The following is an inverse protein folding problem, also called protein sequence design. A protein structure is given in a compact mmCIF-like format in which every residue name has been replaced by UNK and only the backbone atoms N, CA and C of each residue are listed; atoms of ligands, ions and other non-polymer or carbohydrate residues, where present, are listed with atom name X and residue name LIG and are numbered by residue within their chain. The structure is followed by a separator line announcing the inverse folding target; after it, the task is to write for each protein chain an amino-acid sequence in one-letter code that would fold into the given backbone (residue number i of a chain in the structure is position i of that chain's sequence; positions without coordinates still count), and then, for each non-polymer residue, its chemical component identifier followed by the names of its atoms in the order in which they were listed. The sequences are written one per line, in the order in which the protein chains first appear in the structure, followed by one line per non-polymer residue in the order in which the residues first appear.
data_IF_537866790743
#
_entry.id   IF_537866790743
#
_cell.length_a   1.000
_cell.length_b   1.000
_cell.length_c   1.000
_cell.angle_alpha   90.00
_cell.angle_beta   90.00
_cell.angle_gamma   90.00
#
_symmetry.space_group_name_H-M   'P 1'
#
loop_
_entity.id
_entity.type
_entity.pdbx_description
1 polymer ?
#
# COMPACT_ATOMS: atom_id res chain seq x y z
N UNK A 1 14.87 -35.28 -22.50
CA UNK A 1 15.19 -34.02 -21.53
C UNK A 1 15.25 -32.51 -21.94
N UNK A 2 14.30 -31.81 -21.30
CA UNK A 2 13.90 -30.47 -21.73
C UNK A 2 15.50 -29.20 -21.47
N UNK A 3 16.08 -28.96 -22.47
CA UNK A 3 16.94 -28.19 -21.86
C UNK A 3 16.86 -27.57 -20.54
N UNK A 4 17.34 -26.77 -19.69
CA UNK A 4 17.25 -25.65 -18.95
C UNK A 4 16.84 -24.48 -19.31
N UNK A 5 15.51 -23.74 -19.53
CA UNK A 5 15.22 -22.61 -19.65
C UNK A 5 16.19 -21.73 -18.80
N UNK A 6 16.86 -20.75 -19.88
CA UNK A 6 17.52 -19.94 -18.85
C UNK A 6 16.94 -18.63 -18.51
N UNK A 7 16.82 -17.89 -17.56
CA UNK A 7 16.11 -17.42 -16.61
C UNK A 7 15.66 -15.60 -17.05
N UNK A 8 14.38 -15.31 -16.87
CA UNK A 8 13.57 -14.05 -16.65
C UNK A 8 14.29 -12.77 -16.27
N UNK A 9 15.21 -12.88 -15.74
CA UNK A 9 15.99 -11.72 -14.36
C UNK A 9 17.42 -11.19 -15.74
N UNK A 10 17.56 -11.88 -16.64
CA UNK A 10 18.25 -11.38 -17.76
C UNK A 10 17.34 -10.65 -18.94
N UNK A 11 16.20 -10.60 -18.76
CA UNK A 11 15.03 -9.42 -19.75
C UNK A 11 15.10 -8.46 -19.68
N UNK A 12 15.15 -8.31 -18.13
CA UNK A 12 14.61 -6.61 -17.45
C UNK A 12 15.31 -5.73 -17.62
N UNK A 13 14.69 -4.60 -17.49
CA UNK A 13 15.65 -3.11 -17.27
C UNK A 13 15.72 -2.06 -16.08
N UNK A 14 16.38 -1.38 -15.95
CA UNK A 14 16.04 -0.50 -14.80
C UNK A 14 14.67 0.19 -14.52
N UNK A 15 14.28 0.40 -15.97
CA UNK A 15 12.60 1.01 -15.56
C UNK A 15 11.54 0.37 -15.18
N UNK A 16 11.86 -1.43 -15.03
CA UNK A 16 11.03 -2.24 -14.92
C UNK A 16 10.83 -2.60 -13.64
N UNK A 17 12.04 -2.28 -12.51
CA UNK A 17 12.11 -2.27 -11.11
C UNK A 17 11.99 -1.16 -10.28
N UNK A 18 12.59 0.40 -11.28
CA UNK A 18 12.75 1.69 -10.26
C UNK A 18 11.80 2.18 -9.52
N UNK A 19 12.04 2.72 -8.47
CA UNK A 19 11.09 3.74 -7.54
C UNK A 19 10.93 4.53 -8.37
N UNK A 20 10.07 5.79 -8.55
CA UNK A 20 10.16 7.20 -9.35
C UNK A 20 9.90 7.99 -8.49
N UNK A 21 9.12 7.77 -7.16
CA UNK A 21 9.37 8.81 -6.01
C UNK A 21 11.08 8.91 -5.51
N UNK A 22 11.26 9.41 -5.68
CA UNK A 22 12.61 9.99 -5.51
C UNK A 22 12.60 11.45 -5.06
N UNK A 23 12.81 11.08 -3.48
CA UNK A 23 13.53 12.29 -2.68
C UNK A 23 14.37 12.87 -3.27
N UNK A 24 14.88 14.18 -3.93
CA UNK A 24 15.63 14.53 -3.96
C UNK A 24 15.61 16.23 -3.65
N UNK A 25 16.82 16.75 -3.62
CA UNK A 25 17.62 18.20 -3.05
C UNK A 25 17.91 19.35 -4.28
N UNK A 26 17.68 20.44 -3.69
CA UNK A 26 19.19 21.59 -5.01
C UNK A 26 20.36 21.63 -4.14
N UNK A 27 20.85 21.94 -5.34
CA UNK A 27 22.58 22.15 -4.91
C UNK A 27 22.44 23.58 -3.77
N UNK A 28 21.74 24.36 -3.35
CA UNK A 28 22.18 25.22 -2.40
C UNK A 28 21.61 25.16 -1.40
N UNK A 29 20.79 24.11 -1.35
CA UNK A 29 19.48 23.90 0.20
C UNK A 29 20.91 23.22 1.35
N UNK A 30 20.32 23.58 2.47
CA UNK A 30 20.84 23.31 3.86
C UNK A 30 21.53 22.30 4.27
N UNK A 31 22.65 22.04 4.73
CA UNK A 31 22.67 20.14 5.03
C UNK A 31 21.81 20.28 6.63
N UNK A 32 21.40 21.03 6.90
CA UNK A 32 20.25 20.33 8.03
C UNK A 32 18.88 20.05 7.74
N UNK A 33 18.59 20.64 6.23
CA UNK A 33 17.78 20.09 5.98
C UNK A 33 17.56 18.95 5.07
N UNK A 34 18.68 18.48 4.51
CA UNK A 34 18.79 16.96 3.86
C UNK A 34 19.16 16.23 5.42
N UNK A 35 19.75 16.90 6.26
CA UNK A 35 19.87 15.82 7.79
C UNK A 35 18.57 15.40 7.78
N UNK A 36 17.76 16.38 8.05
CA UNK A 36 16.29 16.06 8.75
C UNK A 36 15.43 15.08 7.78
N UNK A 37 15.71 15.38 6.05
CA UNK A 37 15.15 14.66 5.12
C UNK A 37 15.75 13.34 5.44
N UNK A 38 16.60 12.76 5.52
CA UNK A 38 17.66 11.79 5.06
C UNK A 38 16.81 10.51 6.88
N UNK A 39 16.69 11.56 8.06
CA UNK A 39 16.95 11.22 8.95
C UNK A 39 15.20 10.52 9.11
N UNK A 40 14.05 11.50 8.90
CA UNK A 40 13.04 12.20 8.72
C UNK A 40 12.27 10.60 7.90
N UNK A 41 12.78 10.60 6.86
CA UNK A 41 12.38 9.53 5.80
C UNK A 41 12.99 8.27 5.66
N UNK A 42 14.05 7.72 6.74
CA UNK A 42 14.76 6.64 6.86
C UNK A 42 15.39 6.28 4.90
N UNK A 43 16.36 7.49 4.49
CA UNK A 43 16.74 7.06 2.94
C UNK A 43 18.11 7.52 3.69
N UNK A 44 19.18 6.77 3.32
CA UNK A 44 20.62 6.70 3.46
C UNK A 44 21.48 7.57 2.50
N UNK A 45 20.52 8.51 1.25
CA UNK A 45 21.37 9.04 0.65
C UNK A 45 20.42 9.86 -0.54
N UNK A 46 20.58 11.35 -0.32
CA UNK A 46 19.18 12.17 -1.16
C UNK A 46 20.20 12.43 -2.89
N UNK A 47 19.64 12.29 -4.04
CA UNK A 47 20.21 12.79 -5.62
C UNK A 47 19.56 14.38 -5.62
N UNK A 48 20.53 15.16 -5.24
CA UNK A 48 21.36 16.23 -5.60
C UNK A 48 20.99 17.03 -7.42
N UNK A 49 20.07 17.65 -7.76
CA UNK A 49 19.27 17.63 -8.63
C UNK A 49 19.51 19.33 -9.31
N UNK A 50 19.64 19.44 -10.36
CA UNK A 50 19.79 21.07 -10.95
C UNK A 50 19.03 21.20 -11.24
N UNK A 51 19.06 22.71 -12.30
CA UNK A 51 17.60 22.95 -13.22
C UNK A 51 17.17 21.51 -14.15
N UNK A 52 15.93 21.88 -14.53
CA UNK A 52 15.28 20.89 -15.49
C UNK A 52 15.23 19.55 -14.51
N UNK A 53 16.01 19.53 -13.24
CA UNK A 53 15.37 17.62 -13.03
C UNK A 53 16.89 17.12 -13.30
N UNK A 54 17.94 17.98 -13.91
CA UNK A 54 19.51 16.82 -14.04
C UNK A 54 20.11 16.89 -13.16
N UNK A 55 20.46 15.19 -12.78
CA UNK A 55 21.16 14.68 -12.14
C UNK A 55 22.65 15.58 -11.66
N UNK A 56 23.27 15.87 -11.00
CA UNK A 56 24.24 16.50 -10.24
C UNK A 56 24.78 16.03 -9.51
N UNK A 57 24.62 15.11 -8.46
CA UNK A 57 25.39 15.00 -7.63
C UNK A 57 24.42 14.16 -6.33
N UNK A 58 25.01 13.54 -5.03
CA UNK A 58 24.25 12.84 -4.45
C UNK A 58 25.08 12.92 -3.04
N UNK A 59 24.18 13.26 -1.90
CA UNK A 59 24.35 13.56 -0.43
C UNK A 59 24.12 12.34 -0.02
N UNK A 60 25.04 11.50 0.78
CA UNK A 60 24.64 10.54 2.06
C UNK A 60 24.44 10.74 3.35
N UNK A 61 24.11 10.01 4.25
CA UNK A 61 24.27 9.95 5.59
C UNK A 61 25.70 10.29 6.27
N UNK A 62 26.93 9.16 5.48
CA UNK A 62 28.65 9.48 5.94
C UNK A 62 29.08 10.83 4.87
N UNK A 63 28.19 11.36 4.04
CA UNK A 63 28.69 12.69 3.59
C UNK A 63 28.47 13.92 4.68
N UNK A 64 27.38 13.66 4.87
CA UNK A 64 26.86 14.45 6.80
C UNK A 64 27.89 14.25 7.47
N UNK A 65 28.16 13.13 7.95
CA UNK A 65 29.21 12.91 9.17
C UNK A 65 30.30 12.95 9.20
N UNK A 66 30.47 12.47 7.47
CA UNK A 66 32.11 13.19 7.27
C UNK A 66 32.69 15.24 7.48
N UNK A 67 31.43 15.57 7.13
CA UNK A 67 31.40 16.79 7.06
C UNK A 67 31.22 17.46 9.04
N UNK A 68 29.86 17.06 9.90
CA UNK A 68 29.85 17.35 11.26
C UNK A 68 31.66 16.92 11.93
N UNK A 69 32.13 16.19 11.41
CA UNK A 69 33.69 15.81 12.32
C UNK A 69 35.32 16.85 11.39
N UNK A 70 34.25 17.81 10.86
CA UNK A 70 35.52 18.46 10.43
C UNK A 70 36.03 18.35 8.74
N UNK A 71 35.38 17.92 8.22
CA UNK A 71 35.06 17.64 6.50
C UNK A 71 35.03 19.39 6.02
N UNK A 72 35.79 19.35 5.07
CA UNK A 72 36.03 20.37 3.81
C UNK A 72 34.64 20.58 3.27
N UNK A 73 34.15 21.81 2.88
CA UNK A 73 32.57 22.27 2.54
C UNK A 73 32.23 22.94 3.08
N UNK A 74 31.09 23.61 1.75
CA UNK A 74 29.77 24.66 2.69
C UNK A 74 29.00 24.06 3.17
N UNK A 75 28.17 24.87 3.97
CA UNK A 75 26.84 24.24 4.65
C UNK A 75 25.61 24.16 3.50
N UNK A 76 25.87 23.95 2.74
CA UNK A 76 25.30 23.64 1.38
C UNK A 76 25.11 22.24 0.72
N UNK A 77 24.12 21.75 0.30
CA UNK A 77 24.22 20.12 -0.46
C UNK A 77 25.57 20.37 -1.65
N UNK A 78 25.78 21.68 -2.26
CA UNK A 78 26.87 21.62 -3.47
C UNK A 78 28.04 21.49 -2.78
N UNK A 79 28.49 21.71 -1.16
CA UNK A 79 29.39 21.93 -0.72
C UNK A 79 29.87 20.34 -0.23
N UNK A 80 29.52 19.36 -0.08
CA UNK A 80 29.21 18.09 0.55
C UNK A 80 29.06 16.82 -0.03
N UNK A 81 28.35 17.45 -1.19
CA UNK A 81 27.64 16.11 -2.34
C UNK A 81 29.01 15.77 -3.19
N UNK A 82 29.00 14.09 -3.32
CA UNK A 82 29.86 13.89 -4.16
C UNK A 82 29.42 14.09 -5.68
N UNK A 83 30.23 14.10 -6.57
CA UNK A 83 29.95 14.88 -8.18
C UNK A 83 29.73 13.19 -8.52
N UNK A 84 29.12 13.08 -9.75
CA UNK A 84 28.77 11.90 -10.60
C UNK A 84 28.54 10.81 -10.01
N UNK A 85 27.10 10.75 -9.06
CA UNK A 85 25.94 9.87 -8.74
C UNK A 85 26.52 8.11 -9.16
N UNK A 86 26.69 7.30 -8.79
CA UNK A 86 26.75 6.10 -10.07
C UNK A 86 25.21 5.90 -10.25
N UNK A 87 24.96 6.66 -11.51
CA UNK A 87 23.80 6.25 -12.10
C UNK A 87 23.81 5.22 -13.81
N UNK A 88 22.34 4.55 -14.02
CA UNK A 88 22.14 3.84 -15.37
C UNK A 88 21.42 4.86 -16.16
N UNK A 89 21.14 4.72 -17.50
CA UNK A 89 19.78 4.63 -18.51
C UNK A 89 18.79 3.59 -17.90
N UNK A 90 17.44 4.44 -18.44
CA UNK A 90 16.01 3.73 -17.75
C UNK A 90 15.96 2.39 -18.04
N UNK A 91 16.50 2.06 -19.67
CA UNK A 91 16.67 0.83 -20.65
C UNK A 91 18.07 0.05 -20.17
N UNK A 92 19.16 0.57 -19.35
CA UNK A 92 20.05 -0.52 -18.55
C UNK A 92 19.33 -1.90 -18.31
N UNK A 93 19.88 -2.96 -18.92
CA UNK A 93 19.62 -4.30 -18.42
C UNK A 93 19.79 -4.29 -16.76
N UNK A 94 19.14 -5.06 -15.67
CA UNK A 94 18.90 -5.40 -14.64
C UNK A 94 20.16 -5.72 -14.03
N UNK A 95 20.68 -7.06 -14.80
CA UNK A 95 21.80 -7.71 -14.89
C UNK A 95 23.27 -6.87 -14.63
N UNK A 96 23.38 -5.60 -15.38
CA UNK A 96 24.24 -4.69 -15.27
C UNK A 96 24.29 -3.46 -14.13
N UNK A 97 22.99 -3.49 -13.56
CA UNK A 97 22.73 -2.49 -12.45
C UNK A 97 23.53 -3.47 -11.48
N UNK A 98 23.31 -4.80 -11.40
CA UNK A 98 23.39 -5.53 -10.12
C UNK A 98 25.24 -5.44 -10.44
N UNK A 99 25.27 -5.65 -11.60
CA UNK A 99 26.84 -6.06 -11.43
C UNK A 99 27.94 -4.27 -11.15
N UNK A 100 27.10 -3.32 -11.19
CA UNK A 100 27.29 -2.10 -10.77
C UNK A 100 27.89 -2.43 -9.09
N UNK A 101 26.32 -2.39 -8.63
CA UNK A 101 26.22 -2.52 -6.94
C UNK A 101 27.48 -3.67 -6.34
N UNK A 102 27.52 -4.44 -7.15
CA UNK A 102 28.80 -5.53 -6.75
C UNK A 102 29.83 -4.76 -6.94
N UNK A 103 30.53 -4.27 -8.15
CA UNK A 103 31.82 -3.85 -8.35
C UNK A 103 32.08 -2.53 -7.49
N UNK A 104 30.94 -1.69 -7.35
CA UNK A 104 31.29 -0.54 -6.61
C UNK A 104 31.05 -0.33 -5.58
N UNK A 105 30.37 -1.74 -4.59
CA UNK A 105 30.02 -1.70 -3.39
C UNK A 105 29.12 -0.98 -3.12
N UNK A 106 28.31 -0.80 -3.88
CA UNK A 106 26.51 0.31 -3.71
C UNK A 106 25.90 -0.88 -3.34
N UNK A 107 24.69 0.18 -2.57
CA UNK A 107 23.37 -0.66 -2.09
C UNK A 107 22.48 -0.03 -3.34
N UNK A 108 22.62 0.89 -3.85
CA UNK A 108 21.44 1.69 -4.68
C UNK A 108 22.00 2.60 -6.32
N UNK A 109 21.94 2.24 -7.32
CA UNK A 109 22.11 3.50 -8.81
C UNK A 109 20.94 4.10 -8.95
N UNK A 110 21.10 5.02 -9.18
CA UNK A 110 20.19 6.39 -9.92
C UNK A 110 20.09 5.95 -11.42
N UNK A 111 18.77 6.13 -11.36
CA UNK A 111 18.13 5.61 -13.08
C UNK A 111 17.52 7.42 -13.44
N UNK A 112 18.36 7.38 -15.20
CA UNK A 112 18.52 8.58 -15.64
C UNK A 112 17.72 8.05 -16.80
N UNK A 113 17.31 9.45 -17.96
CA UNK A 113 16.83 9.22 -19.12
C UNK A 113 17.91 10.53 -19.73
N UNK A 114 18.58 10.02 -19.97
CA UNK A 114 19.60 11.16 -20.38
C UNK A 114 20.35 12.32 -19.36
N UNK A 115 20.03 13.05 -18.99
CA UNK A 115 20.40 14.13 -17.75
C UNK A 115 19.41 14.10 -16.44
N UNK A 116 18.08 13.76 -16.89
CA UNK A 116 17.15 13.76 -16.05
C UNK A 116 17.04 12.74 -14.98
N UNK A 117 17.01 12.94 -13.93
CA UNK A 117 16.53 11.69 -12.87
C UNK A 117 15.45 11.22 -12.96
N UNK A 118 15.60 9.94 -13.52
CA UNK A 118 13.64 9.30 -13.56
C UNK A 118 13.32 8.31 -12.26
N UNK A 119 14.65 7.88 -11.46
CA UNK A 119 14.20 6.46 -10.65
C UNK A 119 15.63 6.50 -9.57
N UNK A 120 15.30 5.64 -8.69
CA UNK A 120 16.43 4.79 -8.00
C UNK A 120 16.16 3.36 -8.21
N UNK A 121 17.39 2.64 -8.32
CA UNK A 121 17.25 0.89 -7.93
C UNK A 121 18.04 0.50 -6.89
N UNK A 122 17.74 -0.01 -5.50
CA UNK A 122 18.48 -0.53 -4.57
C UNK A 122 18.41 -2.06 -4.99
N UNK A 123 19.27 -2.51 -4.18
CA UNK A 123 19.86 -3.85 -4.05
C UNK A 123 18.72 -4.95 -3.86
N UNK A 124 17.69 -4.23 -2.40
CA UNK A 124 16.32 -4.74 -2.80
C UNK A 124 15.74 -4.80 -3.17
N UNK A 125 15.26 -3.82 -4.65
CA UNK A 125 14.93 -3.86 -5.81
C UNK A 125 15.16 -5.23 -6.62
N UNK A 126 16.58 -5.00 -6.69
CA UNK A 126 17.19 -5.97 -7.67
C UNK A 126 17.04 -7.84 -7.07
N UNK A 127 16.96 -7.95 -5.76
CA UNK A 127 16.56 -8.82 -5.02
C UNK A 127 15.46 -10.05 -5.11
N UNK A 128 14.40 -8.66 -4.82
CA UNK A 128 12.97 -8.77 -5.20
C UNK A 128 12.83 -9.42 -6.74
N UNK A 129 13.39 -8.30 -7.34
CA UNK A 129 13.15 -9.09 -9.01
C UNK A 129 13.74 -10.70 -9.00
N UNK A 130 15.23 -10.96 -8.65
CA UNK A 130 15.96 -11.72 -8.70
C UNK A 130 14.80 -13.42 -8.30
N UNK A 131 13.97 -12.74 -6.84
CA UNK A 131 13.44 -13.72 -6.12
C UNK A 131 11.79 -13.78 -6.56
N UNK A 132 11.92 -13.07 -7.83
CA UNK A 132 10.66 -13.43 -8.38
C UNK A 132 10.69 -14.54 -9.42
N UNK A 133 11.61 -15.61 -9.88
CA UNK A 133 11.76 -16.87 -10.78
C UNK A 133 10.81 -17.97 -10.18
N UNK A 134 10.66 -18.03 -9.02
CA UNK A 134 10.15 -19.06 -8.37
C UNK A 134 8.14 -19.52 -9.02
N UNK A 135 7.71 -18.28 -9.65
CA UNK A 135 6.55 -17.73 -9.72
C UNK A 135 6.29 -17.36 -10.26
N UNK A 136 5.84 -17.64 -11.85
CA UNK A 136 4.53 -16.78 -12.71
C UNK A 136 3.56 -16.44 -11.84
N UNK A 137 3.42 -16.27 -10.43
CA UNK A 137 2.36 -16.17 -9.84
C UNK A 137 2.87 -14.75 -8.71
N UNK A 138 2.27 -14.18 -8.55
CA UNK A 138 2.18 -12.25 -7.63
C UNK A 138 3.19 -11.68 -8.52
N UNK A 139 2.96 -10.60 -9.47
CA UNK A 139 3.09 -9.56 -9.51
C UNK A 139 2.89 -8.48 -8.32
N UNK A 140 3.21 -8.25 -7.09
CA UNK A 140 2.49 -7.93 -6.04
C UNK A 140 3.55 -6.61 -6.10
N UNK A 141 3.39 -5.36 -5.60
CA UNK A 141 3.62 -3.86 -5.69
C UNK A 141 4.73 -4.08 -4.61
N UNK A 142 5.80 -3.55 -4.38
CA UNK A 142 6.10 -3.30 -2.73
C UNK A 142 5.17 -2.28 -1.91
N UNK A 143 5.15 -2.99 -0.89
CA UNK A 143 4.44 -2.58 0.38
C UNK A 143 5.03 -1.48 0.75
N UNK A 144 4.35 -0.37 1.07
CA UNK A 144 5.02 1.07 1.57
C UNK A 144 5.42 0.99 3.19
N UNK A 145 6.71 1.13 2.95
CA UNK A 145 7.57 1.28 4.63
C UNK A 145 6.97 2.19 5.61
N UNK A 146 6.74 2.10 6.31
CA UNK A 146 5.99 2.62 7.64
C UNK A 146 6.58 3.99 7.82
N UNK A 147 5.66 5.09 7.11
CA UNK A 147 5.84 6.56 7.75
C UNK A 147 4.17 7.04 8.35
N UNK A 148 4.21 7.31 9.07
CA UNK A 148 2.51 8.19 9.63
C UNK A 148 1.59 7.83 8.87
N UNK A 149 0.83 6.31 9.53
CA UNK A 149 -0.83 5.82 8.75
C UNK A 149 -1.49 7.40 8.07
N UNK A 150 -1.17 7.41 6.90
CA UNK A 150 -2.22 7.87 5.82
C UNK A 150 -3.45 7.10 4.83
N UNK A 151 -4.86 7.54 4.82
CA UNK A 151 -5.62 7.04 4.45
C UNK A 151 -5.27 6.02 3.59
N UNK A 152 -4.34 6.24 2.11
CA UNK A 152 -4.00 5.28 1.70
C UNK A 152 -3.38 3.83 1.91
N UNK A 153 -2.36 4.47 3.03
CA UNK A 153 -2.03 3.19 3.64
C UNK A 153 -2.78 2.11 4.33
N UNK A 154 -4.09 3.00 4.87
CA UNK A 154 -4.86 1.63 6.04
C UNK A 154 -5.35 1.14 4.27
N UNK A 155 -6.11 1.45 3.46
CA UNK A 155 -6.70 1.23 2.39
C UNK A 155 -6.04 -0.32 1.85
N UNK A 156 -4.48 -0.12 1.74
CA UNK A 156 -3.99 -1.15 1.13
C UNK A 156 -3.57 -2.20 1.91
N UNK A 157 -3.62 -2.35 3.36
CA UNK A 157 -3.31 -3.00 4.44
C UNK A 157 -5.02 -3.73 4.42
N UNK A 158 -5.93 -3.02 4.10
CA UNK A 158 -7.28 -3.48 3.67
C UNK A 158 -7.18 -4.64 2.56
N UNK A 159 -6.93 -3.98 1.40
CA UNK A 159 -6.05 -4.72 0.64
C UNK A 159 -6.07 -6.32 0.62
N UNK A 160 -4.68 -6.12 1.79
CA UNK A 160 -3.55 -7.48 1.71
C UNK A 160 -4.36 -8.14 2.48
N UNK A 161 -5.60 -7.74 3.62
CA UNK A 161 -6.68 -8.23 4.53
C UNK A 161 -7.66 -9.20 3.80
N UNK A 162 -8.11 -8.32 2.64
CA UNK A 162 -9.71 -8.72 1.75
C UNK A 162 -9.06 -9.75 0.79
N UNK A 163 -7.57 -9.89 0.45
CA UNK A 163 -7.05 -11.03 -0.19
C UNK A 163 -6.84 -12.10 0.51
N UNK A 164 -6.16 -12.26 1.61
CA UNK A 164 -6.42 -12.94 2.24
C UNK A 164 -7.11 -13.88 2.73
N UNK A 165 -8.52 -13.02 3.05
CA UNK A 165 -9.78 -13.86 3.53
C UNK A 165 -10.11 -14.32 2.25
N UNK A 166 -10.15 -13.35 1.13
CA UNK A 166 -10.73 -14.14 -0.28
C UNK A 166 -10.23 -15.35 -0.81
N UNK A 167 -9.02 -15.55 -0.49
CA UNK A 167 -7.90 -17.18 -0.29
C UNK A 167 -8.28 -18.07 0.72
N UNK A 168 -8.58 -17.95 1.67
CA UNK A 168 -9.18 -18.72 3.05
C UNK A 168 -10.86 -19.67 2.29
N UNK A 169 -11.49 -18.25 2.24
CA UNK A 169 -12.94 -18.39 1.56
C UNK A 169 -13.01 -19.70 0.12
N UNK A 170 -11.95 -19.23 -0.83
CA UNK A 170 -11.73 -20.02 -1.66
C UNK A 170 -11.18 -21.42 -1.76
N UNK A 171 -10.17 -21.64 -1.03
CA UNK A 171 -9.46 -22.83 -0.06
C UNK A 171 -11.16 -23.78 0.70
N UNK A 172 -11.68 -23.34 1.27
CA UNK A 172 -12.57 -23.46 2.24
C UNK A 172 -13.69 -24.39 0.82
N UNK A 173 -13.81 -23.22 0.06
CA UNK A 173 -15.06 -23.60 -0.86
C UNK A 173 -14.67 -24.96 -1.67
N UNK A 174 -13.08 -25.05 -2.08
CA UNK A 174 -12.76 -26.45 -2.31
C UNK A 174 -12.18 -27.45 -1.66
N UNK A 175 -12.40 -27.10 -0.57
CA UNK A 175 -11.86 -28.50 0.41
C UNK A 175 -12.85 -29.40 0.57
N UNK A 176 -12.87 -30.72 1.02
CA UNK A 176 -14.38 -31.67 1.20
C UNK A 176 -15.05 -31.08 2.33
N UNK A 177 -16.32 -31.18 1.80
CA UNK A 177 -17.42 -31.14 3.10
C UNK A 177 -16.83 -32.14 4.43
N UNK A 178 -16.96 -31.53 5.56
CA UNK A 178 -16.89 -32.11 6.86
C UNK A 178 -16.23 -30.68 7.92
N UNK A 179 -16.86 -31.06 9.23
CA UNK A 179 -16.27 -30.37 10.30
C UNK A 179 -14.83 -30.85 10.30
N UNK A 180 -13.88 -29.77 10.48
CA UNK A 180 -14.09 -28.09 10.83
C UNK A 180 -13.94 -27.72 9.90
N UNK A 181 -13.53 -27.99 8.10
CA UNK A 181 -13.45 -27.07 7.40
C UNK A 181 -14.59 -26.27 6.63
N UNK A 182 -15.96 -26.95 7.88
CA UNK A 182 -17.33 -25.97 7.69
C UNK A 182 -17.14 -24.44 8.21
N UNK A 183 -16.18 -24.68 9.99
CA UNK A 183 -16.45 -24.04 10.90
C UNK A 183 -15.49 -22.78 10.49
N UNK A 184 -14.31 -23.20 10.05
CA UNK A 184 -13.32 -22.35 9.17
C UNK A 184 -13.78 -21.21 8.38
N UNK A 185 -14.58 -21.90 7.38
CA UNK A 185 -14.86 -21.28 5.95
C UNK A 185 -15.71 -20.09 6.35
N UNK A 186 -17.05 -20.27 7.39
CA UNK A 186 -17.49 -19.33 8.07
C UNK A 186 -17.20 -18.25 9.05
N UNK A 187 -16.03 -18.69 9.88
CA UNK A 187 -15.35 -17.71 10.12
C UNK A 187 -14.58 -16.78 9.28
N UNK A 188 -13.82 -17.38 7.82
CA UNK A 188 -13.22 -16.42 6.61
C UNK A 188 -14.04 -15.57 6.29
N UNK A 189 -15.38 -16.29 5.69
CA UNK A 189 -16.45 -15.57 5.38
C UNK A 189 -17.32 -14.36 5.58
N UNK A 190 -16.75 -14.70 7.33
CA UNK A 190 -17.74 -13.56 8.35
C UNK A 190 -17.00 -12.62 8.10
N UNK A 191 -15.49 -13.12 8.37
CA UNK A 191 -13.92 -11.55 8.27
C UNK A 191 -13.97 -11.05 6.85
N UNK A 192 -14.21 -11.43 6.32
CA UNK A 192 -13.85 -10.98 4.97
C UNK A 192 -15.26 -10.12 4.28
N UNK A 193 -16.54 -10.88 4.66
CA UNK A 193 -17.60 -9.45 4.65
C UNK A 193 -17.68 -8.15 5.66
N UNK A 194 -17.39 -8.47 6.94
CA UNK A 194 -16.68 -7.43 7.47
C UNK A 194 -15.31 -6.21 7.09
N UNK A 195 -14.60 -6.93 6.62
CA UNK A 195 -13.25 -5.98 6.10
C UNK A 195 -13.75 -5.25 5.14
N UNK A 196 -14.90 -5.94 4.29
CA UNK A 196 -15.32 -5.35 3.11
C UNK A 196 -15.69 -4.02 3.05
N UNK A 197 -17.04 -4.29 4.30
CA UNK A 197 -17.64 -3.25 4.71
C UNK A 197 -16.86 -2.27 5.36
N UNK A 198 -16.29 -2.46 6.38
CA UNK A 198 -14.82 -1.15 6.91
C UNK A 198 -13.73 -1.05 5.11
N UNK A 199 -13.75 -1.60 4.48
CA UNK A 199 -12.77 -0.92 3.22
C UNK A 199 -14.04 0.16 2.21
N UNK A 200 -14.78 -0.60 1.60
CA UNK A 200 -16.42 0.41 1.43
C UNK A 200 -16.45 1.80 2.11
N UNK A 201 -16.60 2.20 3.20
CA UNK A 201 -16.70 3.01 3.79
C UNK A 201 -15.90 3.69 3.89
N UNK A 202 -14.58 3.76 4.08
CA UNK A 202 -13.47 4.24 3.96
C UNK A 202 -13.30 4.80 2.40
N UNK A 203 -13.74 4.36 1.56
CA UNK A 203 -13.74 4.52 0.26
C UNK A 203 -14.80 5.69 -0.14
N UNK A 204 -15.82 5.36 0.32
CA UNK A 204 -17.22 6.08 -0.08
C UNK A 204 -17.30 7.99 0.91
N UNK A 205 -16.68 7.15 1.97
CA UNK A 205 -16.97 8.17 2.74
C UNK A 205 -15.30 9.30 2.88
N UNK A 206 -14.59 8.61 2.30
CA UNK A 206 -12.87 9.48 3.13
C UNK A 206 -12.25 9.78 1.42
N UNK A 207 -12.13 8.58 0.76
CA UNK A 207 -11.01 8.85 -0.26
C UNK A 207 -11.73 9.52 -1.38
N UNK A 208 -13.07 8.59 -1.70
CA UNK A 208 -13.62 9.42 -3.46
C UNK A 208 -14.20 11.03 -2.78
N UNK A 209 -14.50 11.57 -1.91
CA UNK A 209 -14.96 12.86 -1.18
C UNK A 209 -13.70 13.51 -1.47
N UNK A 210 -12.10 12.97 -1.01
CA UNK A 210 -10.97 13.73 -1.17
C UNK A 210 -10.37 13.72 -2.68
N UNK A 211 -10.52 12.79 -3.23
CA UNK A 211 -10.69 12.15 -5.07
C UNK A 211 -11.07 13.36 -5.59
N UNK A 212 -12.63 14.10 -5.61
CA UNK A 212 -13.49 14.54 -6.50
C UNK A 212 -12.99 16.08 -6.06
N UNK A 213 -12.66 16.56 -4.78
CA UNK A 213 -12.37 17.94 -4.42
C UNK A 213 -10.82 18.33 -5.08
N UNK A 214 -10.12 17.49 -5.65
CA UNK A 214 -8.94 17.20 -5.87
C UNK A 214 -8.39 17.21 -7.09
N UNK A 215 -9.40 16.05 -7.86
CA UNK A 215 -8.75 15.72 -8.74
C UNK A 215 -10.13 15.72 -10.34
N UNK A 216 -9.79 17.15 -10.41
CA UNK A 216 -10.79 17.45 -12.00
C UNK A 216 -10.92 16.57 -12.70
N UNK A 217 -11.97 16.26 -13.04
CA UNK A 217 -12.25 15.50 -14.19
C UNK A 217 -12.51 13.66 -13.71
N UNK A 218 -12.06 13.68 -12.05
CA UNK A 218 -12.50 12.32 -12.04
C UNK A 218 -13.84 11.58 -11.85
N UNK A 219 -15.10 12.58 -12.12
CA UNK A 219 -16.34 12.16 -11.70
C UNK A 219 -17.02 10.75 -12.35
N UNK A 220 -16.54 10.81 -13.68
CA UNK A 220 -16.63 9.41 -14.81
C UNK A 220 -16.12 8.46 -14.08
N UNK A 221 -15.15 8.16 -13.33
CA UNK A 221 -14.43 7.10 -12.58
C UNK A 221 -14.43 6.55 -11.55
N UNK A 222 -15.56 7.74 -10.66
CA UNK A 222 -15.62 7.97 -9.46
C UNK A 222 -17.33 7.37 -9.50
N UNK A 223 -17.50 7.53 -10.40
CA UNK A 223 -19.45 6.77 -10.77
C UNK A 223 -19.50 5.73 -11.32
N UNK A 224 -18.04 5.57 -11.68
CA UNK A 224 -18.21 3.67 -12.45
C UNK A 224 -18.00 3.14 -11.21
N UNK A 225 -17.16 3.14 -10.25
CA UNK A 225 -16.68 2.38 -9.16
C UNK A 225 -17.40 2.58 -7.80
N UNK A 226 -18.28 3.57 -7.92
CA UNK A 226 -19.30 3.69 -6.77
C UNK A 226 -20.35 2.29 -7.80
N UNK A 227 -20.84 2.01 -9.04
CA UNK A 227 -21.44 1.28 -9.43
C UNK A 227 -21.10 -0.23 -8.74
N UNK A 228 -19.80 -0.26 -9.06
CA UNK A 228 -19.21 -1.90 -8.61
C UNK A 228 -19.56 -1.64 -7.62
N UNK A 229 -18.96 -1.32 -6.35
CA UNK A 229 -19.59 -1.25 -4.82
C UNK A 229 -21.18 -1.74 -4.66
N UNK A 230 -21.89 -0.96 -5.37
CA UNK A 230 -23.56 -1.55 -5.60
C UNK A 230 -23.72 -3.18 -6.29
N UNK A 231 -22.72 -3.75 -6.85
CA UNK A 231 -22.64 -4.68 -7.23
C UNK A 231 -22.22 -5.50 -6.27
N UNK A 232 -20.89 -5.41 -5.49
CA UNK A 232 -20.40 -6.01 -4.15
C UNK A 232 -21.05 -6.24 -2.92
N UNK A 233 -22.09 -5.09 -3.21
CA UNK A 233 -22.86 -5.06 -1.85
C UNK A 233 -24.12 -5.84 -1.58
N UNK A 234 -25.01 -6.13 -3.01
CA UNK A 234 -25.55 -7.09 -3.15
C UNK A 234 -25.13 -8.89 -3.18
N UNK A 235 -23.85 -8.66 -4.00
CA UNK A 235 -23.06 -9.90 -3.35
C UNK A 235 -23.06 -10.39 -2.22
N UNK A 236 -22.85 -9.68 -1.23
CA UNK A 236 -22.41 -9.92 0.07
C UNK A 236 -24.25 -10.23 1.00
N UNK A 237 -24.80 -9.63 0.77
CA UNK A 237 -26.16 -9.22 1.18
C UNK A 237 -26.32 -10.47 1.97
N UNK A 238 -26.63 -11.90 0.94
CA UNK A 238 -27.07 -13.02 1.94
C UNK A 238 -25.93 -13.62 2.81
N UNK A 239 -25.14 -12.97 2.96
CA UNK A 239 -24.23 -13.07 4.42
C UNK A 239 -23.61 -12.02 4.97
N UNK A 240 -24.59 -11.00 5.51
CA UNK A 240 -24.84 -9.87 6.50
C UNK A 240 -25.80 -10.47 7.67
N UNK A 241 -25.31 -10.70 8.64
CA UNK A 241 -26.23 -10.49 9.50
C UNK A 241 -27.72 -9.86 10.17
N UNK A 242 -28.68 -10.56 10.10
CA UNK A 242 -29.94 -10.31 9.84
C UNK A 242 -31.04 -10.46 8.61
N UNK A 243 -30.18 -10.43 7.29
CA UNK A 243 -30.22 -10.83 6.20
C UNK A 243 -30.50 -12.56 6.22
N UNK A 244 -31.89 -13.27 5.94
CA UNK A 244 -32.15 -14.52 6.27
C UNK A 244 -31.15 -15.32 6.97
N UNK A 245 -31.59 -14.84 7.96
CA UNK A 245 -30.66 -15.11 9.64
C UNK A 245 -30.04 -17.07 8.99
N UNK A 246 -28.60 -16.63 8.76
CA UNK A 246 -28.13 -18.19 8.42
C UNK A 246 -27.57 -18.63 9.69
N UNK A 247 -28.45 -19.99 10.08
CA UNK A 247 -28.65 -21.14 10.50
C UNK A 247 -28.72 -22.42 9.94
N UNK A 248 -28.50 -22.14 8.57
CA UNK A 248 -28.23 -23.37 7.60
C UNK A 248 -27.06 -23.93 7.28
N UNK A 249 -26.76 -25.48 6.30
CA UNK A 249 -25.10 -25.51 6.57
C UNK A 249 -25.08 -24.49 5.16
N UNK A 250 -23.24 -24.02 5.25
CA UNK A 250 -22.58 -23.04 4.13
C UNK A 250 -22.08 -23.31 3.20
N UNK A 251 -22.11 -24.87 2.93
CA UNK A 251 -21.59 -25.12 1.67
C UNK A 251 -22.71 -25.64 0.40
N UNK A 252 -23.64 -25.00 0.79
CA UNK A 252 -24.75 -24.53 -0.59
C UNK A 252 -24.64 -23.30 -1.36
N UNK A 253 -23.75 -22.65 -0.49
CA UNK A 253 -23.39 -21.06 -1.14
C UNK A 253 -21.86 -20.93 -1.45
N UNK A 254 -21.11 -22.23 -1.06
CA UNK A 254 -19.98 -22.51 -1.42
C UNK A 254 -19.29 -21.51 -3.42
N UNK A 255 -20.18 -22.04 -4.08
CA UNK A 255 -20.05 -21.16 -5.33
C UNK A 255 -20.49 -19.63 -5.51
N UNK A 256 -21.23 -19.41 -4.43
CA UNK A 256 -21.64 -17.76 -4.68
C UNK A 256 -20.11 -17.19 -3.94
N UNK A 257 -19.36 -18.26 -3.08
CA UNK A 257 -18.13 -17.28 -2.21
C UNK A 257 -16.97 -17.13 -2.93
N UNK A 258 -17.24 -18.36 -3.68
CA UNK A 258 -15.71 -18.13 -4.63
C UNK A 258 -16.03 -17.18 -6.03
N UNK A 259 -17.38 -16.79 -6.27
CA UNK A 259 -18.03 -15.59 -7.08
C UNK A 259 -17.41 -14.27 -6.64
N UNK A 260 -17.85 -14.42 -5.30
CA UNK A 260 -17.45 -13.47 -4.21
C UNK A 260 -16.15 -12.77 -4.40
N UNK A 261 -15.52 -14.15 -4.08
CA UNK A 261 -13.90 -13.41 -3.50
C UNK A 261 -13.21 -13.29 -5.04
N UNK A 262 -13.87 -13.41 -6.31
CA UNK A 262 -13.17 -13.24 -7.93
C UNK A 262 -13.58 -12.18 -7.81
N UNK A 263 -15.02 -11.54 -8.00
CA UNK A 263 -15.40 -10.15 -8.24
C UNK A 263 -14.36 -9.28 -6.95
N UNK A 264 -14.32 -9.44 -5.80
CA UNK A 264 -13.50 -8.61 -4.88
C UNK A 264 -11.80 -8.79 -5.54
N UNK A 265 -11.39 -9.48 -6.05
CA UNK A 265 -9.75 -9.90 -6.47
C UNK A 265 -9.98 -8.66 -7.57
N UNK A 266 -10.81 -8.65 -8.67
CA UNK A 266 -11.19 -7.72 -9.69
C UNK A 266 -11.09 -6.16 -9.31
N UNK A 267 -11.82 -6.45 -8.43
CA UNK A 267 -12.48 -4.61 -8.03
C UNK A 267 -10.99 -4.08 -6.93
N UNK A 268 -10.30 -4.68 -6.12
CA UNK A 268 -9.26 -4.52 -5.68
C UNK A 268 -8.14 -4.16 -6.46
N UNK A 269 -8.13 -4.89 -7.31
CA UNK A 269 -7.05 -4.45 -8.95
C UNK A 269 -7.58 -3.66 -9.75
N UNK A 270 -8.39 -2.82 -9.66
CA UNK A 270 -8.99 -1.97 -10.62
C UNK A 270 -8.40 -0.96 -9.90
N UNK A 271 -9.06 -0.69 -8.28
CA UNK A 271 -8.74 0.49 -7.64
C UNK A 271 -7.00 0.64 -7.61
N UNK A 272 -6.44 -0.29 -7.51
CA UNK A 272 -4.62 -0.17 -7.08
C UNK A 272 -4.31 0.10 -8.81
N UNK A 273 -5.12 0.20 -9.79
CA UNK A 273 -4.07 0.26 -11.10
C UNK A 273 -5.03 1.90 -11.17
N UNK A 274 -6.08 1.96 -11.19
CA UNK A 274 -6.73 3.47 -11.39
C UNK A 274 -7.36 4.80 -10.09
N UNK A 275 -7.69 3.96 -9.22
CA UNK A 275 -7.66 5.22 -7.97
C UNK A 275 -7.00 5.72 -7.34
N UNK A 276 -5.81 4.25 -6.85
CA UNK A 276 -4.87 4.89 -5.85
C UNK A 276 -3.48 5.82 -6.21
N UNK A 277 -3.46 5.24 -8.02
CA UNK A 277 -2.61 6.63 -8.20
C UNK A 277 -3.10 8.56 -8.48
N UNK A 278 -4.31 8.12 -8.97
CA UNK A 278 -5.22 9.25 -8.82
C UNK A 278 -4.77 10.00 -7.69
N UNK A 279 -5.64 9.38 -6.33
CA UNK A 279 -5.11 9.58 -5.24
C UNK A 279 -3.77 10.28 -4.71
N UNK A 280 -2.81 9.71 -5.31
CA UNK A 280 -1.34 9.96 -5.01
C UNK A 280 -0.93 11.15 -5.82
N UNK A 281 -1.67 11.30 -7.15
CA UNK A 281 -1.30 12.68 -7.61
C UNK A 281 -1.85 13.61 -7.69
N UNK A 282 -3.24 13.99 -6.84
CA UNK A 282 -4.09 14.58 -7.45
C UNK A 282 -4.67 14.86 -5.64
N UNK A 283 -4.05 14.41 -4.70
CA UNK A 283 -4.89 14.57 -3.41
C UNK A 283 -3.54 14.89 -2.49
N UNK A 284 -3.39 15.64 -1.59
CA UNK A 284 -2.51 16.47 -1.22
C UNK A 284 -2.15 15.37 0.11
N UNK A 285 -0.39 15.03 0.32
CA UNK A 285 -0.30 14.01 1.30
C UNK A 285 -0.89 14.64 2.64
N UNK A 286 -0.48 15.91 3.01
CA UNK A 286 -0.94 16.61 4.29
C UNK A 286 -2.60 16.12 4.64
N UNK A 287 -3.62 16.18 3.36
CA UNK A 287 -4.83 15.76 3.01
C UNK A 287 -4.97 14.24 3.68
N UNK A 288 -4.62 13.45 2.67
CA UNK A 288 -4.28 12.02 3.16
C UNK A 288 -3.63 11.75 4.42
N UNK A 289 -3.08 12.55 5.13
CA UNK A 289 -2.71 12.22 6.70
C UNK A 289 -3.64 11.95 7.47
N UNK A 290 -4.57 13.16 7.21
CA UNK A 290 -5.50 13.59 8.24
C UNK A 290 -6.60 12.72 7.91
N UNK A 291 -7.24 12.13 6.70
CA UNK A 291 -7.86 11.17 6.72
C UNK A 291 -7.61 9.97 7.11
N UNK A 292 -6.41 10.02 7.17
CA UNK A 292 -5.64 8.92 7.73
C UNK A 292 -5.91 8.23 9.74
N UNK A 293 -5.74 9.78 9.72
CA UNK A 293 -6.25 9.86 11.36
C UNK A 293 -7.91 9.40 11.46
N UNK A 294 -8.59 10.26 11.11
CA UNK A 294 -9.93 10.46 10.65
C UNK A 294 -10.42 8.72 10.99
N UNK A 295 -9.64 7.96 10.10
CA UNK A 295 -10.16 6.74 9.97
C UNK A 295 -9.51 5.89 10.94
N UNK A 296 -8.77 5.55 11.45
CA UNK A 296 -8.47 5.58 12.90
C UNK A 296 -9.45 5.67 14.01
N UNK A 297 -9.96 6.78 14.04
CA UNK A 297 -11.25 7.33 15.02
C UNK A 297 -12.48 6.75 14.88
N UNK A 298 -12.84 6.19 13.71
CA UNK A 298 -14.01 5.33 13.41
C UNK A 298 -14.20 4.03 13.81
N UNK A 299 -14.85 3.79 14.57
CA UNK A 299 -15.49 2.55 14.84
C UNK A 299 -15.48 1.39 13.66
N UNK A 300 -15.22 0.13 14.38
CA UNK A 300 -15.49 -0.72 12.98
C UNK A 300 -17.08 -1.32 13.29
N UNK A 301 -17.97 -1.44 11.99
CA UNK A 301 -19.15 -1.66 12.18
C UNK A 301 -18.92 -3.33 12.64
N UNK A 302 -20.32 -3.11 14.04
CA UNK A 302 -20.19 -4.39 14.71
C UNK A 302 -19.95 -4.59 15.78
N UNK A 303 -18.67 -3.71 16.32
CA UNK A 303 -18.92 -3.02 17.72
C UNK A 303 -20.40 -2.78 18.48
N UNK A 304 -20.33 -3.59 18.55
CA UNK A 304 -21.32 -3.33 20.12
C UNK A 304 -20.86 -2.43 21.23
N UNK A 305 -21.14 -1.48 21.36
CA UNK A 305 -20.96 -1.00 22.34
C UNK A 305 -21.19 -1.68 24.28
N UNK A 306 -19.79 -2.44 24.87
CA UNK A 306 -19.89 -2.83 25.69
C UNK A 306 -20.52 -1.82 26.38
N UNK A 307 -22.02 -1.95 26.75
CA UNK A 307 -22.62 -1.34 27.53
C UNK A 307 -21.89 -1.23 28.83
N UNK A 308 -21.90 0.17 29.38
CA UNK A 308 -21.23 0.32 30.67
C UNK A 308 -21.93 -0.06 31.45
N UNK A 309 -21.98 -1.25 32.23
CA UNK A 309 -22.90 -1.68 33.74
C UNK A 309 -22.58 -0.72 34.42
N UNK A 310 -23.47 0.60 34.64
CA UNK A 310 -23.82 1.57 35.55
C UNK A 310 -24.23 0.85 36.71
N UNK A 311 -23.56 0.17 37.41
CA UNK A 311 -24.12 0.27 38.88
C UNK A 311 -24.25 1.62 39.47
N UNK A 312 -25.25 1.63 39.78
CA UNK A 312 -25.86 3.25 41.20
C UNK A 312 -27.77 3.54 40.70
N UNK A 313 -28.06 2.56 41.37
CA UNK A 313 -28.85 3.44 42.27
C UNK A 313 -30.23 4.16 42.03
N UNK A 314 -31.13 4.00 42.19
CA UNK A 314 -32.92 4.76 42.15
C UNK A 314 -33.87 4.36 41.58
N UNK A 315 -34.87 3.39 42.93
CA UNK A 315 -35.56 4.25 43.82
C UNK A 315 -36.91 3.27 44.43
N UNK A 316 -36.91 2.87 45.35
CA UNK A 316 -37.82 2.08 46.17
C UNK A 316 -39.70 1.88 45.27
N UNK A 317 -40.31 1.47 45.01
CA UNK A 317 -41.68 1.57 44.88
C UNK A 317 -42.66 1.10 46.14
N UNK A 318 -43.25 2.26 46.63
CA UNK A 318 -44.31 2.09 47.60
C UNK A 318 -45.46 0.80 46.88
N UNK A 319 -45.73 -0.17 47.80
CA UNK A 319 -47.11 -0.80 47.88
C UNK A 319 -48.14 0.10 47.48
N UNK A 320 -48.92 -0.70 46.79
CA UNK A 320 -50.25 -0.72 47.02
C UNK A 320 -51.18 -2.11 47.31
N UNK A 321 -51.76 -2.30 48.47
CA UNK A 321 -52.70 -3.45 48.65
C UNK A 321 -54.06 -2.53 49.07
N UNK A 322 -55.21 -3.48 49.08
CA UNK A 322 -56.53 -3.14 48.96
C UNK A 322 -57.29 -2.14 47.97
N UNK A 323 -58.51 -2.43 47.66
CA UNK A 323 -59.39 -3.46 48.05
C UNK A 323 -59.50 -4.38 47.08
#
# INVERSE_FOLDING_TARGET
MPEPRRPAFRVLAAKDVMSRDVVTARPEEPLLKLARLLQGRRISGIPIVGREGHLIGVVSQSDLVRHALGGEGGATAAGVMTPWAVSCEEDTPLEEVARQMVRKRIHRVLVTRGSTLVGIVSAMDVLQAWLGEREARAVRPPAPRRSSENLLSILERGHARLRSLAARVDEWARSPAGRPHDELGAQALAQLVSELERHEELEMLLLFPAIRDHAPGAEALLGSMAVDHGLVDHAVAPFKPGGAAWSGPLRPFAGKAVGLASRLRRHLAEEERQIFPLACHYVPPSVLKRLGAEAGSRPRAGARPTSRRRTGRRGRAPTRGSR
#
